data_IF_957938075807
#
_entry.id   IF_957938075807
#
_cell.length_a   1.000
_cell.length_b   1.000
_cell.length_c   1.000
_cell.angle_alpha   90.00
_cell.angle_beta   90.00
_cell.angle_gamma   90.00
#
_symmetry.space_group_name_H-M   'P 1'
#
loop_
_entity.id
_entity.type
_entity.pdbx_description
1 polymer ?
#
# COMPACT_ATOMS: atom_id res chain seq x y z
N UNK A 1 -17.66 -12.99 9.49
CA UNK A 1 -16.48 -12.47 8.73
C UNK A 1 -15.29 -11.58 10.00
N UNK A 2 -14.46 -12.14 10.46
CA UNK A 2 -13.63 -11.28 11.28
C UNK A 2 -12.46 -12.02 11.71
N UNK A 3 -11.71 -10.46 11.80
CA UNK A 3 -10.24 -10.34 11.75
C UNK A 3 -9.20 -9.66 9.97
N UNK A 4 -10.66 -8.71 9.48
CA UNK A 4 -9.68 -8.21 8.34
C UNK A 4 -9.50 -7.16 8.95
N UNK A 5 -10.28 -6.39 10.05
CA UNK A 5 -9.75 -5.13 10.57
C UNK A 5 -9.58 -5.03 11.92
N UNK A 6 -8.85 -4.40 12.68
CA UNK A 6 -8.85 -4.28 13.95
C UNK A 6 -9.70 -3.31 14.40
N UNK A 7 -10.42 -4.17 15.60
CA UNK A 7 -11.67 -3.65 15.92
C UNK A 7 -11.85 -2.36 16.32
N UNK A 8 -12.78 -1.15 15.74
CA UNK A 8 -12.56 -0.17 16.03
C UNK A 8 -13.22 0.93 17.02
N UNK A 9 -13.67 -0.75 18.40
CA UNK A 9 -14.30 -0.54 19.52
C UNK A 9 -15.84 0.81 19.74
N UNK A 10 -15.71 1.92 20.93
CA UNK A 10 -16.93 2.74 20.99
C UNK A 10 -16.69 3.76 20.20
N UNK A 11 -16.20 4.30 19.14
CA UNK A 11 -15.69 4.93 18.30
C UNK A 11 -17.30 5.49 17.07
N UNK A 12 -17.61 6.47 17.03
CA UNK A 12 -18.66 6.79 15.97
C UNK A 12 -18.76 6.33 14.85
N UNK A 13 -19.57 5.60 14.28
CA UNK A 13 -19.30 4.79 12.66
C UNK A 13 -18.42 5.65 11.70
N UNK A 14 -18.96 7.14 11.66
CA UNK A 14 -18.02 7.70 10.24
C UNK A 14 -16.35 8.07 10.47
N UNK A 15 -16.22 8.12 12.26
CA UNK A 15 -14.56 8.16 12.51
C UNK A 15 -13.98 6.43 12.91
N UNK A 16 -15.03 5.40 13.12
CA UNK A 16 -14.60 4.50 12.84
C UNK A 16 -14.32 3.44 10.97
N UNK A 17 -15.20 4.21 10.28
CA UNK A 17 -15.34 4.12 8.62
C UNK A 17 -13.98 5.00 8.27
N UNK A 18 -13.06 5.66 8.89
CA UNK A 18 -12.16 6.41 8.55
C UNK A 18 -11.15 5.89 8.57
N UNK A 19 -10.72 5.67 10.13
CA UNK A 19 -9.70 4.35 10.12
C UNK A 19 -9.44 3.42 9.61
N UNK A 20 -10.54 2.82 9.51
CA UNK A 20 -10.54 1.47 8.60
C UNK A 20 -10.54 1.96 6.88
N UNK A 21 -10.24 2.91 6.48
CA UNK A 21 -10.01 3.48 5.08
C UNK A 21 -8.75 3.64 4.89
N UNK A 22 -8.54 4.32 5.83
CA UNK A 22 -6.94 4.91 6.41
C UNK A 22 -5.72 3.40 6.37
N UNK A 23 -6.44 2.10 7.41
CA UNK A 23 -5.72 1.25 7.44
C UNK A 23 -5.56 0.67 5.84
N UNK A 24 -6.68 0.65 5.64
CA UNK A 24 -6.76 0.20 3.98
C UNK A 24 -5.61 0.53 3.02
N UNK A 25 -5.59 1.81 2.80
CA UNK A 25 -4.93 2.68 2.34
C UNK A 25 -3.47 2.28 2.37
N UNK A 26 -2.96 2.72 3.91
CA UNK A 26 -1.75 2.74 4.08
C UNK A 26 -1.09 1.08 3.49
N UNK A 27 -1.70 0.21 4.28
CA UNK A 27 -1.60 -1.20 4.20
C UNK A 27 -1.52 -1.24 2.72
N UNK A 28 -2.08 -1.09 1.51
CA UNK A 28 -1.91 -1.26 0.33
C UNK A 28 -0.83 -0.29 -0.56
N UNK A 29 -0.52 0.14 0.03
CA UNK A 29 0.63 1.67 -0.75
C UNK A 29 1.61 1.10 -0.47
N UNK A 30 1.97 0.21 1.27
CA UNK A 30 2.97 -0.59 1.59
C UNK A 30 3.20 -2.09 0.90
N UNK A 31 2.12 -2.53 0.45
CA UNK A 31 2.07 -3.76 -0.03
C UNK A 31 2.97 -3.31 -1.87
N UNK A 32 2.57 -2.42 -2.19
CA UNK A 32 2.75 -2.08 -3.97
C UNK A 32 4.20 -1.30 -3.70
N UNK A 33 4.74 -0.93 -3.00
CA UNK A 33 5.79 -0.72 -2.85
C UNK A 33 7.05 -1.53 -2.47
N UNK A 34 6.11 -2.78 -2.13
CA UNK A 34 6.84 -4.03 -1.53
C UNK A 34 7.18 -5.00 -2.81
N UNK A 35 5.99 -4.51 -3.58
CA UNK A 35 5.79 -5.33 -4.65
C UNK A 35 6.75 -5.23 -5.81
N UNK A 36 6.78 -3.65 -6.31
CA UNK A 36 7.35 -2.76 -7.12
C UNK A 36 9.36 -3.37 -6.50
N UNK A 37 9.40 -2.91 -5.08
CA UNK A 37 10.98 -3.59 -5.22
C UNK A 37 10.97 -4.58 -5.53
N UNK A 38 10.16 -5.51 -5.08
CA UNK A 38 10.53 -7.39 -5.74
C UNK A 38 10.36 -7.29 -6.85
N UNK A 39 9.63 -6.85 -7.50
CA UNK A 39 9.60 -7.02 -8.86
C UNK A 39 10.88 -6.34 -10.15
N UNK A 40 11.47 -5.27 -9.00
CA UNK A 40 13.00 -4.77 -9.57
C UNK A 40 13.99 -5.36 -9.17
N UNK A 41 13.90 -5.78 -7.72
CA UNK A 41 14.93 -7.07 -7.37
C UNK A 41 14.98 -8.37 -8.32
N UNK A 42 14.22 -8.64 -9.25
CA UNK A 42 14.25 -9.77 -10.16
C UNK A 42 14.41 -9.31 -11.23
N UNK A 43 14.73 -8.08 -12.05
CA UNK A 43 15.11 -7.29 -12.96
C UNK A 43 16.48 -7.10 -12.73
N UNK A 44 17.04 -7.22 -11.65
CA UNK A 44 18.71 -6.66 -11.15
C UNK A 44 19.30 -8.38 -11.15
N UNK A 45 18.47 -9.04 -10.59
CA UNK A 45 18.93 -10.51 -10.22
C UNK A 45 19.22 -11.01 -11.63
N UNK A 46 18.21 -10.78 -12.66
CA UNK A 46 18.98 -11.59 -13.98
C UNK A 46 19.59 -11.09 -14.61
N UNK A 47 19.81 -9.84 -14.65
CA UNK A 47 20.76 -8.85 -15.56
C UNK A 47 22.02 -9.29 -14.81
N UNK A 48 21.89 -9.45 -13.32
CA UNK A 48 23.32 -9.99 -12.82
C UNK A 48 24.00 -11.06 -13.01
N UNK A 49 22.94 -11.99 -13.51
CA UNK A 49 22.93 -13.65 -13.95
C UNK A 49 23.89 -13.75 -15.30
N UNK A 50 23.54 -13.23 -15.93
CA UNK A 50 23.73 -12.91 -17.52
C UNK A 50 25.16 -12.84 -17.33
N UNK A 51 25.41 -11.66 -16.78
CA UNK A 51 26.52 -10.49 -16.36
C UNK A 51 27.99 -12.10 -15.89
N UNK A 52 27.55 -12.56 -15.01
CA UNK A 52 28.23 -13.55 -14.32
C UNK A 52 28.27 -14.81 -15.21
N UNK A 53 27.22 -15.58 -16.00
CA UNK A 53 27.56 -16.52 -16.73
C UNK A 53 28.28 -15.69 -17.67
N UNK A 54 28.61 -14.91 -18.52
CA UNK A 54 29.30 -14.47 -19.19
C UNK A 54 30.82 -14.40 -19.03
N UNK A 55 31.09 -14.12 -17.94
CA UNK A 55 32.42 -14.03 -16.62
C UNK A 55 33.22 -15.45 -16.96
N UNK A 56 31.82 -16.64 -16.35
CA UNK A 56 32.53 -17.75 -15.73
C UNK A 56 32.16 -18.72 -17.02
N UNK A 57 31.89 -18.42 -18.55
CA UNK A 57 32.02 -18.88 -19.37
C UNK A 57 32.79 -18.57 -20.76
N UNK A 58 33.46 -16.94 -20.34
CA UNK A 58 34.94 -16.70 -20.95
C UNK A 58 33.97 -15.91 -22.34
N UNK A 59 32.77 -15.37 -22.13
CA UNK A 59 31.86 -15.09 -23.60
C UNK A 59 32.42 -14.01 -23.69
N UNK A 60 31.97 -13.39 -25.38
CA UNK A 60 32.15 -12.24 -25.57
C UNK A 60 31.43 -11.62 -25.49
N UNK A 61 31.60 -10.03 -25.54
CA UNK A 61 30.42 -9.20 -25.00
C UNK A 61 29.43 -9.45 -26.12
N UNK A 62 29.33 -9.76 -27.51
CA UNK A 62 28.32 -10.04 -28.53
C UNK A 62 27.65 -11.28 -28.07
N UNK A 63 28.15 -12.28 -27.68
CA UNK A 63 27.47 -13.16 -27.05
C UNK A 63 26.24 -13.15 -26.08
N UNK A 64 26.83 -12.06 -24.92
CA UNK A 64 25.91 -11.88 -24.19
C UNK A 64 25.06 -10.99 -24.65
N UNK A 65 25.17 -10.02 -25.41
CA UNK A 65 24.59 -9.66 -25.93
C UNK A 65 23.20 -10.22 -26.90
N UNK A 66 23.51 -11.52 -27.18
CA UNK A 66 22.59 -11.84 -28.28
C UNK A 66 21.77 -13.04 -26.92
N UNK A 67 21.97 -13.06 -25.69
CA UNK A 67 21.31 -13.66 -24.66
C UNK A 67 20.29 -12.41 -24.27
N UNK A 68 21.21 -11.39 -24.24
CA UNK A 68 20.41 -10.58 -23.69
C UNK A 68 18.94 -9.72 -24.54
N UNK A 69 18.98 -9.25 -25.65
CA UNK A 69 18.17 -9.23 -26.38
C UNK A 69 17.09 -9.49 -26.55
N UNK A 70 16.51 -10.68 -26.62
CA UNK A 70 15.42 -11.70 -26.13
C UNK A 70 14.49 -11.40 -24.96
N UNK A 71 15.33 -10.83 -23.90
CA UNK A 71 14.90 -10.46 -22.63
C UNK A 71 14.89 -8.62 -22.06
N UNK A 72 14.81 -8.13 -23.52
CA UNK A 72 14.88 -6.77 -22.85
C UNK A 72 14.06 -6.11 -23.00
N UNK A 73 12.98 -6.62 -23.84
CA UNK A 73 11.50 -6.63 -23.51
C UNK A 73 10.70 -6.76 -22.64
N UNK A 74 10.93 -7.95 -22.15
CA UNK A 74 10.59 -8.63 -20.54
C UNK A 74 11.05 -7.69 -19.53
N UNK A 75 12.15 -7.21 -19.44
CA UNK A 75 12.90 -6.53 -18.20
C UNK A 75 12.33 -4.81 -18.71
N UNK A 76 12.07 -4.80 -19.67
CA UNK A 76 11.38 -3.14 -19.94
C UNK A 76 9.85 -3.44 -19.33
N UNK A 77 9.07 -4.39 -19.72
CA UNK A 77 7.82 -4.30 -19.47
C UNK A 77 7.37 -4.52 -17.42
N UNK A 78 8.41 -5.20 -17.08
CA UNK A 78 8.33 -5.56 -15.57
C UNK A 78 8.99 -4.50 -14.93
N UNK A 79 10.27 -3.15 -15.47
CA UNK A 79 10.27 -1.91 -14.87
C UNK A 79 9.19 -1.46 -15.31
N UNK A 80 8.24 -1.00 -16.25
CA UNK A 80 7.06 -0.29 -15.98
C UNK A 80 5.97 -0.72 -15.54
N UNK A 81 5.44 -2.05 -14.63
CA UNK A 81 5.24 -2.19 -14.21
C UNK A 81 5.70 -2.26 -12.34
N UNK A 82 6.24 -2.34 -12.23
CA UNK A 82 7.50 -1.65 -11.08
C UNK A 82 7.14 0.30 -10.98
N UNK A 83 7.20 0.83 -12.32
CA UNK A 83 6.75 2.64 -11.92
C UNK A 83 4.94 2.53 -11.56
N UNK A 84 4.43 1.79 -12.38
CA UNK A 84 3.21 1.46 -11.87
C UNK A 84 2.69 1.11 -10.55
N UNK A 85 3.09 0.40 -9.98
CA UNK A 85 3.14 -0.14 -8.75
C UNK A 85 3.49 0.95 -7.68
N UNK A 86 4.78 1.86 -7.95
CA UNK A 86 5.24 3.09 -7.28
C UNK A 86 4.22 4.52 -7.43
N UNK A 87 3.37 4.47 -8.66
CA UNK A 87 2.88 5.40 -8.81
C UNK A 87 1.27 5.43 -8.22
N UNK A 88 0.89 3.52 -8.49
CA UNK A 88 -0.15 3.78 -7.42
C UNK A 88 -0.35 3.79 -5.90
N UNK A 89 1.17 3.47 -5.33
CA UNK A 89 1.41 3.37 -3.72
C UNK A 89 1.42 5.11 -3.57
N UNK A 90 1.96 5.98 -4.49
CA UNK A 90 2.17 7.26 -4.04
C UNK A 90 0.17 8.28 -3.88
N UNK A 91 -0.36 7.62 -5.07
CA UNK A 91 -1.27 8.35 -4.85
C UNK A 91 -2.54 7.69 -3.86
N UNK A 92 -2.14 6.64 -3.64
CA UNK A 92 -2.97 6.03 -1.94
C UNK A 92 -2.30 6.51 -0.59
N UNK A 93 -1.02 6.93 -0.77
CA UNK A 93 -0.71 8.12 0.35
C UNK A 93 -1.43 9.32 -0.11
N UNK A 94 -1.10 9.97 -1.10
CA UNK A 94 -2.19 11.22 -1.13
C UNK A 94 -3.63 11.20 -0.63
N UNK A 95 -4.15 10.01 -0.80
CA UNK A 95 -5.77 9.85 -0.23
C UNK A 95 -5.53 9.39 1.18
N UNK A 96 -4.18 9.33 1.99
CA UNK A 96 -3.84 8.76 2.91
C UNK A 96 -3.97 10.39 4.03
N UNK A 97 -2.96 11.51 3.24
CA UNK A 97 -2.97 12.74 3.58
C UNK A 97 -4.54 13.69 3.90
N UNK A 98 -5.48 13.02 2.40
CA UNK A 98 -6.59 13.63 2.95
C UNK A 98 -7.02 13.29 3.73
N UNK A 99 -7.32 11.90 4.30
CA UNK A 99 -8.13 11.12 5.42
C UNK A 99 -7.72 12.03 6.71
N UNK A 100 -5.80 12.08 6.91
CA UNK A 100 -5.77 12.91 8.41
C UNK A 100 -6.10 14.51 7.98
N UNK A 101 -6.30 15.13 6.63
CA UNK A 101 -7.08 16.09 7.26
C UNK A 101 -8.78 16.09 7.74
N UNK A 102 -9.37 15.76 6.94
CA UNK A 102 -10.42 15.11 7.30
C UNK A 102 -10.70 14.59 8.92
N UNK A 103 -9.97 13.79 9.07
CA UNK A 103 -9.90 13.22 10.57
C UNK A 103 -9.55 14.64 11.23
N UNK A 104 -8.32 15.54 10.95
CA UNK A 104 -8.33 16.61 12.31
C UNK A 104 -9.17 17.92 12.18
N UNK A 105 -9.93 17.82 10.83
CA UNK A 105 -11.02 18.73 11.21
C UNK A 105 -12.43 18.20 11.92
N UNK A 106 -12.37 16.90 11.60
CA UNK A 106 -13.77 16.34 12.55
C UNK A 106 -13.56 16.18 14.05
N UNK A 107 -12.14 16.19 14.41
CA UNK A 107 -11.63 16.52 16.02
C UNK A 107 -11.94 17.48 16.23
N UNK A 108 -11.60 18.90 15.77
CA UNK A 108 -11.67 19.77 15.77
C UNK A 108 -13.49 20.67 16.16
N UNK A 109 -14.44 20.07 15.60
CA UNK A 109 -15.74 19.59 15.21
C UNK A 109 -16.34 18.89 15.88
N UNK A 110 -15.91 18.82 17.03
CA UNK A 110 -16.02 17.21 18.29
C UNK A 110 -17.10 16.00 17.75
N UNK A 111 -16.63 15.42 16.58
CA UNK A 111 -16.57 14.19 15.85
C UNK A 111 -17.44 14.72 14.56
N UNK A 112 -18.04 15.78 14.47
CA UNK A 112 -18.91 16.07 13.10
C UNK A 112 -18.23 15.84 11.93
N UNK A 113 -18.18 15.37 11.07
CA UNK A 113 -17.39 14.75 9.69
C UNK A 113 -18.66 15.39 8.38
N UNK A 114 -18.00 15.81 7.25
CA UNK A 114 -19.00 16.24 6.44
C UNK A 114 -19.30 15.20 5.81
N UNK A 115 -20.27 14.08 5.10
CA UNK A 115 -20.66 13.28 4.25
C UNK A 115 -20.04 13.58 3.31
N UNK A 116 -19.92 14.44 2.99
CA UNK A 116 -19.45 14.89 1.30
C UNK A 116 -17.67 14.81 0.98
N UNK A 117 -16.82 14.96 2.17
CA UNK A 117 -15.84 15.04 2.18
C UNK A 117 -15.33 13.33 1.81
N UNK A 118 -16.32 12.79 2.82
CA UNK A 118 -16.20 11.14 3.31
C UNK A 118 -16.61 10.40 1.77
N UNK A 119 -17.47 10.76 1.09
CA UNK A 119 -18.14 10.27 -0.32
C UNK A 119 -17.03 10.82 -1.51
N UNK A 120 -16.43 11.66 -1.18
CA UNK A 120 -15.52 12.07 -2.46
C UNK A 120 -14.12 11.43 -2.27
N UNK A 121 -13.84 11.04 -0.77
CA UNK A 121 -12.87 10.06 -1.35
C UNK A 121 -13.34 8.67 -0.98
N UNK A 122 -14.25 8.40 -0.73
CA UNK A 122 -15.15 6.86 -1.17
C UNK A 122 -14.60 6.62 -2.89
N UNK A 123 -14.71 7.52 -3.66
CA UNK A 123 -15.05 7.56 -4.86
C UNK A 123 -13.50 7.58 -5.72
N UNK A 124 -12.99 8.42 -4.83
CA UNK A 124 -11.22 8.60 -5.44
C UNK A 124 -10.59 7.07 -5.05
N UNK A 125 -10.92 6.56 -3.94
CA UNK A 125 -10.58 4.94 -3.95
C UNK A 125 -11.05 3.71 -4.28
N UNK A 126 -12.69 4.38 -4.76
CA UNK A 126 -13.07 3.21 -5.88
C UNK A 126 -12.21 3.07 -7.74
N UNK A 127 -12.26 4.39 -8.06
CA UNK A 127 -11.68 4.67 -9.04
C UNK A 127 -9.86 4.44 -8.90
N UNK A 128 -9.14 4.39 -7.82
CA UNK A 128 -7.94 3.87 -7.69
C UNK A 128 -7.94 2.59 -7.76
N UNK A 129 -9.12 1.65 -7.25
CA UNK A 129 -9.18 0.13 -7.44
C UNK A 129 -9.71 -0.23 -8.97
N UNK A 130 -10.32 0.83 -9.30
CA UNK A 130 -10.70 0.04 -10.84
C UNK A 130 -9.62 -0.22 -11.84
N UNK A 131 -8.54 0.49 -11.49
CA UNK A 131 -7.05 1.20 -12.26
C UNK A 131 -6.09 0.31 -11.42
N UNK A 132 -6.12 -0.73 -10.81
CA UNK A 132 -5.27 -0.90 -10.06
C UNK A 132 -4.11 -2.08 -10.97
N UNK A 133 -3.27 -2.16 -11.36
CA UNK A 133 -2.52 -3.34 -11.54
C UNK A 133 -2.82 -4.54 -10.27
N UNK A 134 -2.67 -5.91 -10.62
CA UNK A 134 -2.61 -6.79 -10.00
C UNK A 134 -1.47 -6.95 -8.98
N UNK A 135 -1.76 -7.55 -7.62
CA UNK A 135 -0.47 -7.89 -7.11
C UNK A 135 -0.96 -9.67 -6.58
N UNK A 136 -0.22 -10.41 -6.95
CA UNK A 136 -0.45 -11.69 -7.32
C UNK A 136 -0.92 -12.33 -5.38
N UNK A 137 -2.02 -13.46 -5.27
CA UNK A 137 -2.20 -13.87 -3.65
C UNK A 137 -1.33 -14.19 -2.71
N UNK A 138 -0.46 -15.40 -3.39
CA UNK A 138 0.85 -15.66 -2.60
C UNK A 138 1.51 -14.22 -1.77
N UNK A 139 2.26 -13.46 -2.77
CA UNK A 139 2.89 -11.92 -2.76
C UNK A 139 1.91 -11.38 -1.33
N UNK A 140 0.83 -11.21 -1.31
CA UNK A 140 -0.35 -10.45 -0.32
C UNK A 140 -0.16 -11.43 0.86
N UNK A 141 -0.26 -12.73 0.89
CA UNK A 141 -0.53 -13.74 1.89
C UNK A 141 0.79 -13.56 2.61
N UNK A 142 1.96 -13.77 1.82
CA UNK A 142 3.45 -13.27 2.57
C UNK A 142 3.61 -11.80 4.08
N UNK A 143 3.41 -11.23 3.21
CA UNK A 143 3.24 -9.99 4.28
C UNK A 143 2.07 -9.67 4.86
N UNK A 144 0.78 -10.48 4.58
CA UNK A 144 -0.33 -10.43 5.74
C UNK A 144 0.43 -10.38 7.20
N UNK A 145 0.67 -11.37 7.54
CA UNK A 145 1.38 -12.28 8.72
C UNK A 145 1.99 -11.02 9.71
N UNK A 146 2.87 -10.14 8.81
CA UNK A 146 3.37 -8.60 9.78
C UNK A 146 2.52 -7.51 9.55
N UNK A 147 1.31 -7.68 9.28
CA UNK A 147 0.61 -6.05 9.04
C UNK A 147 -0.47 -6.36 9.70
N UNK A 148 -0.88 -7.71 10.04
CA UNK A 148 -2.04 -7.24 11.29
C UNK A 148 -1.49 -6.87 12.50
N UNK A 149 -0.28 -6.99 13.08
CA UNK A 149 -0.03 -6.53 14.14
C UNK A 149 0.45 -4.44 14.14
N UNK A 150 0.57 -4.21 13.17
CA UNK A 150 1.00 -2.96 12.80
C UNK A 150 -0.37 -1.91 12.55
N UNK A 151 -1.16 -2.83 12.00
CA UNK A 151 -2.77 -2.27 11.81
C UNK A 151 -3.42 -2.32 13.59
N UNK A 152 -3.01 -3.22 14.59
CA UNK A 152 -3.32 -3.03 15.63
C UNK A 152 -3.45 -1.91 16.40
N UNK A 153 -2.08 -1.88 16.07
CA UNK A 153 -1.26 -0.56 17.19
C UNK A 153 -1.81 0.95 16.29
N UNK A 154 -2.05 0.71 14.92
CA UNK A 154 -2.24 2.17 14.27
C UNK A 154 -4.01 2.21 15.09
N UNK A 155 -4.91 1.61 15.39
CA UNK A 155 -6.04 1.52 15.72
C UNK A 155 -6.15 1.92 17.25
N UNK A 156 -5.06 1.36 17.94
CA UNK A 156 -5.13 1.96 19.36
C UNK A 156 -4.74 3.19 19.67
N UNK A 157 -3.65 3.88 18.47
CA UNK A 157 -3.25 5.33 18.40
C UNK A 157 -4.69 5.94 18.29
N UNK A 158 -5.10 5.89 17.35
CA UNK A 158 -6.73 6.72 17.19
C UNK A 158 -7.79 6.40 18.13
N UNK A 159 -7.67 5.18 18.53
CA UNK A 159 -9.05 5.46 19.95
C UNK A 159 -8.21 6.10 21.01
N UNK A 160 -6.95 5.94 21.70
CA UNK A 160 -6.40 6.92 22.21
C UNK A 160 -6.46 8.47 22.01
N UNK A 161 -6.23 8.97 20.86
CA UNK A 161 -6.57 10.56 20.42
C UNK A 161 -7.93 10.70 20.18
N UNK A 162 -8.72 10.11 19.92
CA UNK A 162 -10.56 9.93 20.00
C UNK A 162 -11.30 10.47 21.14
N UNK A 163 -10.19 9.44 22.05
CA UNK A 163 -11.10 9.25 23.99
C UNK A 163 -10.94 11.05 24.58
N UNK A 164 -9.30 11.00 23.94
CA UNK A 164 -9.08 12.48 24.54
C UNK A 164 -10.29 13.73 24.31
N UNK A 165 -10.77 13.74 23.21
CA UNK A 165 -11.34 14.89 22.26
C UNK A 165 -12.91 14.85 22.10
N UNK A 166 -13.24 13.38 22.07
CA UNK A 166 -14.48 13.58 22.00
C UNK A 166 -15.31 12.71 23.56
N UNK A 167 -14.65 12.89 24.40
CA UNK A 167 -15.02 12.40 26.00
C UNK A 167 -15.62 10.86 25.75
N UNK A 168 -15.35 10.63 24.78
CA UNK A 168 -15.65 8.69 24.88
C UNK A 168 -14.54 7.77 25.52
N UNK A 169 -15.24 7.00 26.82
CA UNK A 169 -14.74 6.48 27.49
C UNK A 169 -13.93 4.93 27.00
N UNK A 170 -12.31 4.87 27.29
CA UNK A 170 -11.62 4.50 27.09
C UNK A 170 -11.75 3.46 27.99
N UNK A 171 -11.97 1.92 27.96
CA UNK A 171 -11.54 0.94 28.21
C UNK A 171 -10.41 -0.33 27.22
N UNK A 172 -9.11 0.18 28.60
CA UNK A 172 -8.04 -0.93 27.99
C UNK A 172 -9.03 -2.43 28.09
#
# INVERSE_FOLDING_TARGET
MTNWYADPGKLPGQLSAIICMRSNLTWDSDLRRAYGKFLFSISCLWIISVVLYGIVTNQSFKDMLVILAPSLSLVSQNLVAVRQHFNIANMKDNAENLIVKIWQKGLSNKGVINNLEIRDLQDYIYESRKSAALVPDFFYKLRKRRQNEYMQKVMDQFREEASRICRIPYEK
#
